data_IF_420754406247
#
_entry.id   IF_420754406247
#
_cell.length_a   1.000
_cell.length_b   1.000
_cell.length_c   1.000
_cell.angle_alpha   90.00
_cell.angle_beta   90.00
_cell.angle_gamma   90.00
#
_symmetry.space_group_name_H-M   'P 1'
#
loop_
_entity.id
_entity.type
_entity.pdbx_description
1 polymer ?
#
# COMPACT_ATOMS: atom_id res chain seq x y z
N UNK A 1 11.06 -5.46 -13.46
CA UNK A 1 12.61 -5.27 -13.64
C UNK A 1 13.44 -4.38 -12.87
N UNK A 2 14.00 -3.79 -13.75
CA UNK A 2 15.17 -3.01 -12.64
C UNK A 2 14.42 -1.67 -12.13
N UNK A 3 13.76 -0.82 -12.89
CA UNK A 3 13.12 0.19 -12.27
C UNK A 3 12.04 0.10 -11.29
N UNK A 4 11.56 -1.15 -11.30
CA UNK A 4 11.06 -1.39 -10.05
C UNK A 4 11.99 -1.91 -8.27
N UNK A 5 13.26 -1.96 -8.53
CA UNK A 5 13.85 -1.59 -7.55
C UNK A 5 14.99 -0.74 -6.99
N UNK A 6 14.22 0.72 -8.13
CA UNK A 6 15.51 1.56 -8.34
C UNK A 6 16.03 2.19 -7.16
N UNK A 7 14.76 2.55 -6.12
CA UNK A 7 14.86 2.75 -4.87
C UNK A 7 15.88 2.11 -3.73
N UNK A 8 15.14 1.05 -3.53
CA UNK A 8 16.13 0.09 -2.53
C UNK A 8 17.68 -0.39 -3.36
N UNK A 9 17.52 -0.55 -4.41
CA UNK A 9 19.28 -0.72 -5.32
C UNK A 9 19.64 0.78 -5.19
N UNK A 10 19.95 1.67 -5.31
CA UNK A 10 19.99 2.99 -4.83
C UNK A 10 20.90 3.48 -4.17
N UNK A 11 19.50 3.13 -2.84
CA UNK A 11 19.92 3.09 -1.57
C UNK A 11 21.15 2.01 -1.04
N UNK A 12 21.24 0.98 -1.43
CA UNK A 12 22.02 -0.10 -0.97
C UNK A 12 23.27 0.00 -1.33
N UNK A 13 23.29 0.42 -2.64
CA UNK A 13 24.70 1.02 -3.48
C UNK A 13 25.13 2.06 -2.88
N UNK A 14 24.69 3.35 -2.31
CA UNK A 14 24.84 4.05 -2.21
C UNK A 14 25.28 4.31 -0.16
N UNK A 15 24.73 3.32 0.46
CA UNK A 15 24.75 3.27 1.96
C UNK A 15 25.74 1.82 2.39
N UNK A 16 25.50 1.15 1.96
CA UNK A 16 26.55 0.17 1.51
C UNK A 16 26.03 -0.85 2.22
N UNK A 17 24.54 -0.84 2.26
CA UNK A 17 23.55 -1.83 3.40
C UNK A 17 23.48 -2.73 2.55
N UNK A 18 23.23 -4.09 2.74
CA UNK A 18 22.82 -5.29 1.94
C UNK A 18 21.27 -5.26 2.42
N UNK A 19 20.35 -4.72 3.26
CA UNK A 19 19.09 -4.58 3.35
C UNK A 19 18.90 -6.16 4.39
N UNK A 20 17.90 -6.39 4.85
CA UNK A 20 17.48 -7.05 5.54
C UNK A 20 17.15 -8.13 5.46
N UNK A 21 16.49 -9.67 5.72
CA UNK A 21 15.37 -10.85 5.38
C UNK A 21 14.24 -10.30 5.74
N UNK A 22 13.17 -10.08 4.64
CA UNK A 22 12.11 -9.50 4.87
C UNK A 22 10.92 -10.30 5.78
N UNK A 23 11.62 -11.62 6.25
CA UNK A 23 10.98 -11.95 7.19
C UNK A 23 11.23 -11.35 8.84
N UNK A 24 12.09 -11.01 8.81
CA UNK A 24 12.09 -10.25 10.44
C UNK A 24 11.93 -9.11 10.66
N UNK A 25 10.78 -8.63 9.43
CA UNK A 25 10.26 -7.55 9.80
C UNK A 25 8.34 -7.78 10.68
N UNK A 26 7.93 -6.91 10.80
CA UNK A 26 6.83 -7.20 11.92
C UNK A 26 5.59 -6.83 10.74
N UNK A 27 4.10 -7.29 10.72
CA UNK A 27 3.10 -6.84 9.86
C UNK A 27 3.46 -5.30 10.14
N UNK A 28 3.61 -4.41 11.15
CA UNK A 28 3.11 -3.36 11.15
C UNK A 28 3.97 -2.54 11.24
N UNK A 29 5.79 -3.15 10.57
CA UNK A 29 6.93 -2.60 10.19
C UNK A 29 6.45 -2.41 8.60
N UNK A 30 6.22 -3.49 8.25
CA UNK A 30 5.60 -3.36 6.87
C UNK A 30 4.42 -2.53 6.32
N UNK A 31 3.27 -2.56 7.33
CA UNK A 31 2.47 -1.27 7.03
C UNK A 31 3.12 -0.01 7.22
N UNK A 32 4.02 0.40 7.94
CA UNK A 32 4.35 1.30 8.14
C UNK A 32 5.16 1.92 6.38
N UNK A 33 5.62 1.38 5.35
CA UNK A 33 6.72 1.84 4.48
C UNK A 33 5.37 1.09 3.95
N UNK A 34 4.60 0.59 3.87
CA UNK A 34 3.38 0.31 3.05
C UNK A 34 2.82 1.32 2.39
N UNK A 35 2.69 1.91 3.74
CA UNK A 35 1.51 3.26 3.35
C UNK A 35 2.21 4.14 2.64
N UNK A 36 3.46 4.69 2.52
CA UNK A 36 4.01 5.37 1.83
C UNK A 36 4.08 4.64 0.24
N UNK A 37 4.20 3.46 0.24
CA UNK A 37 3.96 3.06 -1.06
C UNK A 37 2.80 3.15 -1.46
N UNK A 38 1.88 2.98 -0.93
CA UNK A 38 0.49 2.92 -1.53
C UNK A 38 -0.11 4.50 -1.90
N UNK A 39 0.86 5.57 -1.05
CA UNK A 39 -0.24 6.50 -1.23
C UNK A 39 0.82 7.13 -2.51
N UNK A 40 2.43 6.63 -3.04
CA UNK A 40 2.88 7.14 -4.14
C UNK A 40 1.97 6.34 -5.08
N UNK A 41 2.19 5.36 -5.35
CA UNK A 41 1.62 5.07 -6.23
C UNK A 41 -0.42 5.87 -6.77
N UNK A 42 -0.78 6.29 -5.75
CA UNK A 42 -2.33 6.82 -5.78
C UNK A 42 -2.18 8.17 -6.28
N UNK A 43 -0.91 9.03 -5.78
CA UNK A 43 -0.64 10.36 -6.18
C UNK A 43 0.00 10.30 -7.73
N UNK A 44 0.94 9.65 -8.09
CA UNK A 44 1.00 8.82 -9.74
C UNK A 44 0.21 8.92 -10.54
N UNK A 45 -1.18 7.98 -10.12
CA UNK A 45 -2.06 7.66 -11.07
C UNK A 45 -2.96 9.39 -10.99
N UNK A 46 -2.70 10.40 -9.98
CA UNK A 46 -3.72 11.60 -10.06
C UNK A 46 -2.89 12.90 -10.75
N UNK A 47 -1.42 12.11 -10.42
CA UNK A 47 -1.12 13.40 -11.87
C UNK A 47 -0.66 13.18 -12.89
N UNK A 48 -0.79 12.21 -12.79
CA UNK A 48 -0.88 11.35 -14.84
C UNK A 48 -2.07 11.76 -15.71
N UNK A 49 -3.11 12.17 -14.95
CA UNK A 49 -4.37 12.25 -15.24
C UNK A 49 -4.16 14.09 -15.89
N UNK A 50 -3.48 14.80 -15.44
CA UNK A 50 -2.83 16.10 -16.39
C UNK A 50 -2.66 17.36 -14.69
N UNK A 51 -2.24 18.50 -15.56
CA UNK A 51 -2.06 19.37 -14.29
C UNK A 51 -3.44 19.40 -13.50
N UNK A 52 -3.51 19.78 -12.31
CA UNK A 52 -4.38 20.56 -11.73
C UNK A 52 -3.98 21.64 -10.50
N UNK A 53 -5.14 21.93 -9.79
CA UNK A 53 -4.43 23.14 -8.40
C UNK A 53 -4.25 21.68 -7.52
N UNK A 54 -3.82 22.35 -6.84
CA UNK A 54 -2.96 21.53 -5.62
C UNK A 54 -4.45 20.63 -4.69
N UNK A 55 -4.99 21.99 -4.28
CA UNK A 55 -6.32 21.60 -3.36
C UNK A 55 -7.02 20.52 -4.06
N UNK A 56 -6.92 20.46 -5.72
CA UNK A 56 -7.74 19.33 -6.13
C UNK A 56 -7.38 18.38 -6.34
N UNK A 57 -5.62 18.38 -6.26
CA UNK A 57 -4.84 17.13 -5.78
C UNK A 57 -5.25 16.72 -4.98
N UNK A 58 -4.78 17.14 -3.80
CA UNK A 58 -5.17 16.78 -2.06
C UNK A 58 -6.46 16.08 -2.05
N UNK A 59 -7.82 17.13 -2.39
CA UNK A 59 -9.12 16.20 -2.55
C UNK A 59 -9.52 14.83 -3.04
N UNK A 60 -8.72 14.95 -4.04
CA UNK A 60 -8.37 13.14 -4.78
C UNK A 60 -7.84 12.18 -4.47
N UNK A 61 -7.19 12.42 -3.32
CA UNK A 61 -5.44 11.71 -2.66
C UNK A 61 -6.58 11.35 -1.61
N UNK A 62 -7.38 12.27 -0.53
CA UNK A 62 -7.68 12.00 0.31
C UNK A 62 -8.65 10.83 0.51
N UNK A 63 -9.38 11.18 -0.60
CA UNK A 63 -10.50 10.10 -0.88
C UNK A 63 -10.27 8.63 -0.79
N UNK A 64 -8.68 8.33 -0.97
CA UNK A 64 -8.51 7.06 -2.20
C UNK A 64 -7.53 6.46 -1.02
N UNK A 65 -6.77 7.15 -0.46
CA UNK A 65 -5.72 7.15 1.01
C UNK A 65 -6.38 6.79 2.31
N UNK A 66 -7.52 6.96 2.43
CA UNK A 66 -8.22 6.66 3.99
C UNK A 66 -8.72 5.33 4.26
N UNK A 67 -8.80 5.33 5.05
CA UNK A 67 -8.70 3.78 5.70
C UNK A 67 -10.57 3.07 4.97
N UNK A 68 -11.37 3.90 4.96
CA UNK A 68 -12.49 3.01 4.51
C UNK A 68 -12.28 2.87 3.31
N UNK A 69 -11.60 3.83 1.90
CA UNK A 69 -10.83 3.30 1.07
C UNK A 69 -9.74 2.16 0.55
N UNK A 70 -9.23 2.56 1.49
CA UNK A 70 -8.35 0.57 1.59
C UNK A 70 -9.00 -0.41 2.02
N UNK A 71 -9.77 -0.38 3.08
CA UNK A 71 -10.59 -1.56 3.09
C UNK A 71 -11.50 -1.92 1.95
N UNK A 72 -12.35 -1.11 1.34
CA UNK A 72 -13.45 -1.68 0.23
C UNK A 72 -12.14 -2.26 -1.05
N UNK A 73 -10.95 -1.52 -0.95
CA UNK A 73 -9.93 -2.24 -2.35
C UNK A 73 -9.45 -3.16 -1.76
N UNK A 74 -8.68 -3.65 -0.49
CA UNK A 74 -8.52 -4.81 -0.40
C UNK A 74 -9.44 -5.99 -0.53
N UNK A 75 -10.59 -5.75 -0.34
CA UNK A 75 -11.92 -6.58 0.24
C UNK A 75 -12.19 -6.71 -1.46
N UNK A 76 -12.33 -5.90 -2.39
CA UNK A 76 -12.59 -5.92 -3.83
C UNK A 76 -11.29 -6.91 -4.73
N UNK A 77 -10.43 -7.78 -4.29
CA UNK A 77 -9.45 -7.75 -4.73
C UNK A 77 -9.21 -8.53 -3.82
N UNK A 78 -9.41 -9.59 -3.10
CA UNK A 78 -9.39 -10.92 -2.55
C UNK A 78 -9.23 -12.01 -3.52
N UNK A 79 -9.77 -11.84 -4.35
CA UNK A 79 -9.70 -13.32 -5.70
C UNK A 79 -8.69 -13.67 -6.56
N UNK A 80 -7.91 -12.25 -6.53
CA UNK A 80 -7.04 -11.62 -7.43
C UNK A 80 -5.78 -11.60 -6.30
N UNK A 81 -5.46 -11.75 -5.43
CA UNK A 81 -4.31 -11.40 -4.42
C UNK A 81 -3.79 -13.22 -4.20
N UNK A 82 -2.67 -13.50 -4.07
CA UNK A 82 -2.10 -14.76 -4.03
C UNK A 82 -2.01 -15.02 -2.92
N UNK A 83 -1.57 -16.51 -2.16
CA UNK A 83 -1.87 -17.03 -0.67
C UNK A 83 -0.80 -16.63 0.21
N UNK A 84 0.12 -16.35 -0.68
CA UNK A 84 1.11 -15.26 0.13
C UNK A 84 0.76 -13.81 0.72
N UNK A 85 0.40 -13.24 -0.43
CA UNK A 85 -0.58 -11.52 -0.25
C UNK A 85 -1.71 -11.90 0.83
N UNK A 86 -2.40 -13.24 0.48
CA UNK A 86 -3.32 -12.91 1.71
C UNK A 86 -2.99 -13.39 3.40
N UNK A 87 -1.73 -14.01 3.47
CA UNK A 87 -0.94 -14.32 4.28
C UNK A 87 -0.51 -13.22 4.98
N UNK A 88 0.00 -12.12 4.51
CA UNK A 88 0.58 -11.09 4.95
C UNK A 88 -0.60 -10.35 5.25
N UNK A 89 -1.72 -9.93 4.39
CA UNK A 89 -3.02 -9.38 4.59
C UNK A 89 -3.84 -9.86 5.86
N UNK A 90 -3.69 -11.15 5.82
CA UNK A 90 -4.40 -11.86 7.36
C UNK A 90 -3.38 -10.89 8.59
N UNK A 91 -2.04 -11.48 8.69
CA UNK A 91 -0.93 -10.69 9.39
C UNK A 91 -1.14 -9.66 10.14
N UNK A 92 -1.35 -8.90 8.85
CA UNK A 92 -1.31 -7.18 9.34
C UNK A 92 -2.56 -6.83 10.09
N UNK A 93 -3.52 -7.46 9.14
CA UNK A 93 -4.87 -7.13 9.66
C UNK A 93 -5.34 -7.41 11.08
N UNK A 94 -4.69 -8.79 11.11
CA UNK A 94 -4.79 -9.24 12.65
C UNK A 94 -3.70 -8.76 13.64
N UNK A 95 -2.75 -7.97 13.77
CA UNK A 95 -1.83 -7.38 14.37
C UNK A 95 -2.49 -6.42 15.47
N UNK A 96 -2.14 -6.58 16.82
CA UNK A 96 -2.74 -6.06 17.55
C UNK A 96 -2.52 -4.50 17.55
N UNK A 97 -2.96 -3.74 17.77
CA UNK A 97 -3.15 -2.27 17.36
C UNK A 97 -3.43 -1.45 18.75
N UNK A 98 -3.39 -0.35 19.34
CA UNK A 98 -3.30 -0.07 20.63
C UNK A 98 -4.41 1.42 20.27
N UNK A 99 -4.41 1.86 19.46
CA UNK A 99 -5.41 2.93 19.09
C UNK A 99 -5.98 3.11 17.55
N UNK A 100 -7.18 3.66 17.57
CA UNK A 100 -8.03 3.50 16.02
C UNK A 100 -8.24 5.16 16.26
N UNK A 101 -8.20 5.52 14.60
CA UNK A 101 -8.46 6.77 14.58
C UNK A 101 -10.03 7.07 15.41
N UNK A 102 -10.31 8.29 14.74
CA UNK A 102 -11.35 9.08 14.99
C UNK A 102 -12.25 9.02 13.93
N UNK A 103 -13.78 8.50 14.34
CA UNK A 103 -14.63 8.55 12.72
C UNK A 103 -13.97 7.64 12.25
N UNK A 104 -13.34 6.57 12.35
CA UNK A 104 -13.17 5.17 11.70
C UNK A 104 -13.69 4.30 12.62
N UNK A 105 -14.34 3.02 11.29
CA UNK A 105 -14.51 1.94 12.50
C UNK A 105 -13.06 1.36 12.40
N UNK A 106 -13.26 0.35 13.82
CA UNK A 106 -11.61 -0.27 13.76
C UNK A 106 -12.05 -1.51 12.30
N UNK A 107 -12.85 -1.76 12.04
CA UNK A 107 -12.33 -2.90 11.41
C UNK A 107 -11.89 -2.49 9.79
N UNK A 108 -12.25 -1.32 9.55
CA UNK A 108 -11.16 -0.69 8.22
C UNK A 108 -10.26 -0.23 8.58
N UNK A 109 -9.76 0.25 10.00
CA UNK A 109 -8.75 0.24 10.37
C UNK A 109 -7.73 -0.75 10.22
N UNK A 110 -8.04 -1.96 10.61
CA UNK A 110 -7.36 -3.10 10.48
C UNK A 110 -7.24 -3.78 9.52
N UNK A 111 -8.42 -3.74 8.38
CA UNK A 111 -7.91 -3.75 7.32
C UNK A 111 -7.05 -3.04 6.07
N UNK A 112 -7.19 -1.53 6.53
CA UNK A 112 -6.36 -0.79 5.57
C UNK A 112 -4.79 -1.05 6.35
N UNK A 113 -4.60 -1.59 7.38
CA UNK A 113 -3.50 -1.89 7.61
C UNK A 113 -2.60 -3.44 7.78
N UNK A 114 -4.02 -4.05 6.87
CA UNK A 114 -3.72 -5.44 6.39
C UNK A 114 -2.92 -5.28 4.80
N UNK A 115 -3.76 -4.09 4.32
CA UNK A 115 -3.47 -4.02 3.08
C UNK A 115 -2.18 -3.21 2.63
N UNK A 116 -1.88 -2.45 4.15
CA UNK A 116 -0.74 -1.72 3.50
C UNK A 116 0.76 -2.44 4.09
N UNK A 117 0.55 -3.51 5.03
CA UNK A 117 0.97 -4.45 5.58
C UNK A 117 1.64 -5.51 3.78
N UNK A 118 0.48 -5.43 3.10
CA UNK A 118 1.10 -6.22 1.63
C UNK A 118 1.88 -5.09 0.53
N UNK A 119 1.14 -3.81 0.26
CA UNK A 119 1.87 -2.92 -0.14
C UNK A 119 3.22 -2.81 0.25
N UNK A 120 3.82 -2.68 1.55
CA UNK A 120 4.80 -2.88 2.37
C UNK A 120 5.64 -4.00 1.46
N UNK A 121 5.58 -5.03 2.15
CA UNK A 121 5.51 -6.53 1.43
C UNK A 121 6.33 -6.53 0.01
N UNK A 122 5.78 -6.01 -0.99
CA UNK A 122 5.38 -5.86 -2.19
C UNK A 122 6.89 -4.96 -2.62
N UNK A 123 6.79 -3.76 -2.22
CA UNK A 123 7.73 -2.60 -2.50
C UNK A 123 8.90 -3.11 -1.93
N UNK A 124 9.52 -3.78 -0.73
CA UNK A 124 10.93 -4.22 -0.35
C UNK A 124 10.90 -5.71 -1.33
N UNK A 125 10.17 -6.08 -1.73
CA UNK A 125 10.72 -7.12 -2.95
C UNK A 125 10.87 -6.66 -4.22
N UNK A 126 10.66 -5.43 -4.36
CA UNK A 126 11.27 -4.91 -5.62
C UNK A 126 9.42 -4.96 -6.64
N UNK A 127 8.52 -5.57 -5.99
CA UNK A 127 7.19 -5.49 -6.80
C UNK A 127 6.55 -4.54 -6.57
N UNK A 128 7.04 -3.63 -7.83
CA UNK A 128 6.15 -2.37 -7.76
C UNK A 128 5.03 -2.40 -8.61
N UNK A 129 5.00 -3.12 -9.93
CA UNK A 129 4.35 -3.47 -10.90
C UNK A 129 3.19 -4.01 -9.91
N UNK A 130 3.71 -4.77 -9.53
CA UNK A 130 2.20 -5.48 -8.53
C UNK A 130 1.53 -4.96 -7.39
N UNK A 131 1.80 -4.04 -6.72
CA UNK A 131 1.65 -3.10 -6.35
C UNK A 131 0.21 -2.00 -6.99
N UNK A 132 1.09 -1.60 -8.33
CA UNK A 132 0.17 -0.61 -9.04
C UNK A 132 -0.83 -1.99 -9.71
N UNK A 133 -0.94 -3.07 -10.19
CA UNK A 133 -1.63 -4.04 -10.52
C UNK A 133 -2.82 -4.31 -9.42
N UNK A 134 -2.57 -4.43 -8.34
CA UNK A 134 -3.51 -4.14 -7.21
C UNK A 134 -4.51 -3.49 -7.03
N UNK A 135 -3.59 -1.92 -6.91
CA UNK A 135 -4.38 -0.80 -6.45
C UNK A 135 -5.16 -0.89 -8.06
N UNK A 136 -5.29 -0.89 -9.33
CA UNK A 136 -5.53 -0.22 -10.28
C UNK A 136 -6.94 -1.00 -9.88
N UNK A 137 -6.72 -2.71 -9.99
CA UNK A 137 -7.82 -3.74 -9.97
C UNK A 137 -8.53 -3.41 -8.91
N UNK A 138 -8.65 -3.01 -7.72
CA UNK A 138 -9.54 -2.65 -7.01
C UNK A 138 -9.99 -1.08 -7.11
N UNK A 139 -9.24 0.00 -7.48
CA UNK A 139 -9.75 0.89 -8.38
C UNK A 139 -10.94 0.76 -9.55
N UNK A 140 -10.64 0.14 -9.98
CA UNK A 140 -11.44 -0.05 -11.64
C UNK A 140 -13.18 -1.00 -10.86
N UNK A 141 -12.89 -1.93 -9.78
CA UNK A 141 -13.86 -2.52 -9.58
C UNK A 141 -15.08 -1.77 -8.73
N UNK A 142 -13.95 -0.76 -7.91
CA UNK A 142 -15.14 -0.07 -7.60
C UNK A 142 -15.37 1.31 -8.05
N UNK A 143 -15.19 1.88 -9.13
CA UNK A 143 -15.54 2.75 -9.97
C UNK A 143 -14.83 4.29 -9.13
N UNK A 144 -13.64 3.91 -8.31
CA UNK A 144 -13.25 5.04 -7.76
C UNK A 144 -12.69 5.97 -8.74
N UNK A 145 -11.70 5.98 -9.18
CA UNK A 145 -10.92 6.88 -10.54
C UNK A 145 -11.22 6.18 -11.77
#
# INVERSE_FOLDING_TARGET
MEENLIILKEFHQQTGEKGNDIRTYSPLTLAYIGDAAYEIVIRTLIVEKGQQAVHALHKQTTRIVCASAQAAIVEAIQDVMTEKELDIYRRGKNSKINSSAKNMSLEDYRKATGFEAVCGYLYLQGETARIVELVKTGLDRLELI
#
